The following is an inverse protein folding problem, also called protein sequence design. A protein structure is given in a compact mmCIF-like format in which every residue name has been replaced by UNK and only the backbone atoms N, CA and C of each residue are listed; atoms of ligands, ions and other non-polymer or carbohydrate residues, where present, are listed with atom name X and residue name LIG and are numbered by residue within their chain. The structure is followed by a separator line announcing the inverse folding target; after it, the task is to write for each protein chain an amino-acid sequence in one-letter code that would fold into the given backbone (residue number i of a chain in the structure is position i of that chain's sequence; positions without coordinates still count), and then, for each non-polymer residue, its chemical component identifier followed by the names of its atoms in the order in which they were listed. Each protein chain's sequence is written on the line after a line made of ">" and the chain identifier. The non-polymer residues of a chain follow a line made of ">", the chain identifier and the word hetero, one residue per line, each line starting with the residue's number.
data_IF_046999547195
#
_entry.id   IF_046999547195
#
_cell.length_a   1.000
_cell.length_b   1.000
_cell.length_c   1.000
_cell.angle_alpha   90.00
_cell.angle_beta   90.00
_cell.angle_gamma   90.00
#
_symmetry.space_group_name_H-M   'P 1'
#
loop_
_entity.id
_entity.type
_entity.pdbx_description
1 polymer ?
#
# COMPACT_ATOMS: atom_id res chain seq x y z
N UNK A 1 -11.81 0.09 -13.05
CA UNK A 1 -11.46 1.19 -14.20
C UNK A 1 -11.97 2.67 -14.11
N UNK A 2 -13.36 2.24 -13.90
CA UNK A 2 -14.11 3.78 -13.80
C UNK A 2 -14.34 4.86 -12.58
N UNK A 3 -13.92 4.25 -11.57
CA UNK A 3 -13.31 4.80 -10.38
C UNK A 3 -12.24 5.28 -10.66
N UNK A 4 -11.06 4.78 -11.22
CA UNK A 4 -9.87 5.42 -11.06
C UNK A 4 -9.75 6.54 -12.28
N UNK A 5 -10.25 6.44 -13.13
CA UNK A 5 -11.24 7.19 -14.09
C UNK A 5 -11.44 8.56 -13.88
N UNK A 6 -12.26 8.31 -13.27
CA UNK A 6 -12.96 9.71 -12.59
C UNK A 6 -12.34 10.04 -11.61
N UNK A 7 -11.32 9.95 -10.48
CA UNK A 7 -10.77 10.49 -9.70
C UNK A 7 -10.21 11.01 -9.83
N UNK A 8 -10.54 12.64 -9.24
CA UNK A 8 -9.69 14.04 -9.87
C UNK A 8 -8.51 13.82 -9.37
N UNK A 9 -7.77 13.55 -8.11
CA UNK A 9 -6.57 13.49 -7.59
C UNK A 9 -5.64 12.61 -8.62
N UNK A 10 -6.15 11.62 -9.29
CA UNK A 10 -5.51 10.58 -10.09
C UNK A 10 -5.30 11.46 -11.76
N UNK A 11 -6.31 11.98 -11.97
CA UNK A 11 -6.40 12.68 -13.13
C UNK A 11 -5.05 14.07 -13.06
N UNK A 12 -4.96 14.87 -11.43
CA UNK A 12 -4.28 16.32 -11.59
C UNK A 12 -2.55 15.40 -11.51
N UNK A 13 -2.18 14.61 -10.60
CA UNK A 13 -1.20 14.01 -10.59
C UNK A 13 -0.59 13.40 -11.81
N UNK A 14 -1.13 13.41 -13.18
CA UNK A 14 -0.59 13.26 -14.19
C UNK A 14 -0.11 14.52 -14.97
N UNK A 15 -1.03 15.43 -14.38
CA UNK A 15 -0.68 17.04 -14.75
C UNK A 15 0.99 17.54 -14.37
N UNK A 16 0.97 17.11 -12.82
CA UNK A 16 2.23 17.36 -11.86
C UNK A 16 3.43 16.46 -12.53
N UNK A 17 4.55 16.91 -12.47
CA UNK A 17 5.74 16.14 -12.76
C UNK A 17 6.17 15.44 -11.40
N UNK A 18 5.31 14.28 -11.00
CA UNK A 18 5.41 13.85 -9.59
C UNK A 18 5.81 12.50 -9.69
N UNK A 19 6.38 12.13 -8.46
CA UNK A 19 7.27 10.15 -8.63
C UNK A 19 5.62 9.70 -8.35
N UNK A 20 4.36 9.32 -7.81
CA UNK A 20 3.07 9.43 -7.95
C UNK A 20 2.87 8.23 -8.73
N UNK A 21 2.47 9.08 -10.48
CA UNK A 21 2.26 9.09 -10.82
C UNK A 21 3.03 7.52 -12.01
N UNK A 22 4.23 7.35 -11.63
CA UNK A 22 5.05 6.68 -12.05
C UNK A 22 4.82 5.10 -10.90
N UNK A 23 4.97 5.68 -9.49
CA UNK A 23 5.01 4.87 -8.40
C UNK A 23 3.62 4.08 -8.41
N UNK A 24 2.62 5.02 -8.70
CA UNK A 24 1.06 3.99 -9.21
C UNK A 24 1.01 2.84 -10.28
N UNK A 25 1.66 3.21 -12.02
CA UNK A 25 1.77 2.75 -12.87
C UNK A 25 2.36 1.76 -12.35
N UNK A 26 3.54 1.56 -12.23
CA UNK A 26 4.49 0.37 -11.93
C UNK A 26 3.78 -0.30 -10.67
N UNK A 27 3.15 -0.48 -9.92
CA UNK A 27 2.49 -0.98 -8.46
C UNK A 27 1.75 -1.27 -9.00
N UNK A 28 0.79 -1.03 -9.65
CA UNK A 28 -0.32 -1.28 -10.41
C UNK A 28 0.33 -2.67 -11.63
N UNK A 29 1.50 -1.96 -12.56
CA UNK A 29 1.50 -3.60 -13.41
C UNK A 29 2.01 -4.63 -12.29
N UNK A 30 2.59 -4.40 -11.15
CA UNK A 30 3.25 -5.16 -10.81
C UNK A 30 2.11 -6.14 -10.41
N UNK A 31 1.32 -5.67 -9.18
CA UNK A 31 -0.13 -6.33 -8.97
C UNK A 31 -0.69 -7.41 -10.10
N UNK A 32 -0.68 -6.85 -11.46
CA UNK A 32 -1.18 -7.38 -12.58
C UNK A 32 -0.60 -8.64 -13.04
N UNK A 33 0.88 -8.56 -12.99
CA UNK A 33 1.93 -9.31 -13.09
C UNK A 33 2.01 -10.22 -12.33
N UNK A 34 2.05 -10.06 -10.81
CA UNK A 34 2.17 -10.77 -9.72
C UNK A 34 0.80 -11.98 -9.64
N UNK A 35 -0.73 -11.76 -9.81
CA UNK A 35 -1.42 -12.61 -10.18
C UNK A 35 -1.20 -13.38 -11.47
N UNK A 36 -0.82 -13.11 -12.39
CA UNK A 36 -0.59 -13.81 -13.80
C UNK A 36 0.55 -14.82 -13.33
N UNK A 37 1.53 -14.53 -13.06
CA UNK A 37 2.68 -15.29 -12.54
C UNK A 37 2.42 -16.38 -11.34
N UNK A 38 1.63 -16.13 -10.40
CA UNK A 38 1.04 -17.20 -9.68
C UNK A 38 0.29 -18.27 -10.52
N UNK A 39 -0.35 -17.76 -11.11
CA UNK A 39 -1.08 -18.72 -11.53
C UNK A 39 -0.98 -19.31 -13.07
N UNK A 40 0.12 -18.63 -13.31
CA UNK A 40 1.02 -19.81 -14.69
C UNK A 40 1.94 -20.07 -14.33
N UNK A 41 2.71 -19.85 -13.24
CA UNK A 41 4.14 -20.48 -13.16
C UNK A 41 5.08 -20.39 -14.17
N UNK A 42 4.43 -19.47 -15.45
CA UNK A 42 5.72 -19.06 -15.84
C UNK A 42 7.22 -18.44 -15.92
N UNK A 43 7.65 -18.65 -15.88
CA UNK A 43 9.51 -18.54 -15.51
C UNK A 43 9.58 -17.26 -15.93
N UNK A 44 9.21 -16.97 -17.12
CA UNK A 44 9.50 -15.18 -18.09
C UNK A 44 8.87 -14.60 -16.92
N UNK A 45 7.49 -14.86 -16.21
CA UNK A 45 6.49 -13.66 -16.38
C UNK A 45 6.63 -13.26 -15.04
N UNK A 46 7.60 -14.57 -13.78
CA UNK A 46 8.08 -14.25 -12.46
C UNK A 46 9.19 -13.37 -12.69
N UNK A 47 10.19 -13.76 -13.55
CA UNK A 47 11.43 -12.79 -13.45
C UNK A 47 10.88 -11.16 -13.80
N UNK A 48 10.10 -11.33 -14.53
CA UNK A 48 9.27 -10.01 -15.19
C UNK A 48 8.96 -9.34 -13.62
N UNK A 49 7.61 -9.36 -13.35
CA UNK A 49 7.03 -9.18 -11.71
C UNK A 49 8.25 -8.58 -10.94
N UNK A 50 9.91 -9.53 -10.67
CA UNK A 50 10.91 -9.10 -9.87
C UNK A 50 11.02 -7.73 -10.44
N UNK A 51 11.31 -8.06 -11.81
CA UNK A 51 11.83 -6.58 -12.11
C UNK A 51 11.05 -5.40 -11.95
N UNK A 52 9.65 -5.71 -12.08
CA UNK A 52 8.79 -4.33 -11.73
C UNK A 52 8.42 -4.19 -10.62
N UNK A 53 8.40 -5.18 -9.61
CA UNK A 53 8.99 -4.83 -8.48
C UNK A 53 9.78 -4.24 -7.69
N UNK A 54 11.12 -4.05 -8.20
CA UNK A 54 12.51 -3.74 -7.89
C UNK A 54 12.43 -2.23 -8.45
N UNK A 55 12.15 -2.00 -9.97
CA UNK A 55 11.57 -0.64 -10.41
C UNK A 55 10.86 0.35 -9.27
N UNK A 56 9.70 -0.32 -9.30
CA UNK A 56 8.94 0.23 -8.07
C UNK A 56 9.60 0.68 -6.61
N UNK A 57 10.51 -0.34 -6.23
CA UNK A 57 11.31 -0.28 -4.69
C UNK A 57 12.45 1.29 -5.29
N UNK A 58 12.88 1.23 -6.54
CA UNK A 58 13.71 2.26 -6.54
C UNK A 58 12.71 3.51 -6.46
N UNK A 59 11.53 3.83 -6.61
CA UNK A 59 10.61 4.78 -6.42
C UNK A 59 9.92 5.19 -5.22
N UNK A 60 9.39 3.98 -4.82
CA UNK A 60 9.00 3.82 -3.46
C UNK A 60 9.60 2.48 -2.55
N UNK A 61 10.74 3.06 -2.29
CA UNK A 61 11.30 2.27 -1.12
C UNK A 61 11.24 1.48 0.16
N UNK A 62 9.84 2.56 0.66
CA UNK A 62 9.24 1.74 1.72
C UNK A 62 8.61 0.65 1.61
N UNK A 63 8.08 0.26 0.66
CA UNK A 63 7.21 -1.13 -0.04
C UNK A 63 7.72 -2.39 0.15
N UNK A 64 9.13 -2.57 0.21
CA UNK A 64 10.36 -3.24 -0.03
C UNK A 64 9.87 -4.81 0.92
N UNK A 65 9.49 -4.24 2.32
CA UNK A 65 9.53 -5.07 3.24
C UNK A 65 7.88 -6.16 2.67
N UNK A 66 6.94 -5.39 1.64
CA UNK A 66 5.81 -6.54 1.64
C UNK A 66 6.23 -6.93 0.40
N UNK A 67 7.71 -7.53 -0.37
CA UNK A 67 7.81 -8.21 -1.38
C UNK A 67 7.44 -9.75 -0.77
N UNK A 68 7.81 -10.12 0.55
CA UNK A 68 7.54 -11.71 0.51
C UNK A 68 6.31 -12.15 0.65
N UNK A 69 5.12 -11.02 1.01
CA UNK A 69 4.22 -11.26 2.18
C UNK A 69 2.77 -11.57 0.86
N UNK A 70 2.61 -11.58 -0.37
CA UNK A 70 2.22 -12.61 -1.55
C UNK A 70 2.69 -14.24 -1.34
N UNK A 71 3.71 -14.38 -1.29
CA UNK A 71 4.32 -16.04 -0.76
C UNK A 71 3.33 -16.44 0.60
N UNK A 72 3.93 -15.21 1.27
CA UNK A 72 3.59 -16.09 2.51
C UNK A 72 1.95 -16.32 2.51
N UNK A 73 1.19 -15.37 2.19
CA UNK A 73 -0.34 -15.72 1.58
C UNK A 73 -0.65 -16.95 0.68
N UNK A 74 0.06 -17.08 -0.27
CA UNK A 74 0.33 -18.53 -0.94
C UNK A 74 0.49 -19.93 0.06
N UNK A 75 1.75 -19.74 0.56
CA UNK A 75 2.32 -20.35 2.05
C UNK A 75 0.90 -21.23 2.95
N UNK A 76 0.00 -19.90 3.41
CA UNK A 76 -0.99 -20.28 4.30
C UNK A 76 -1.95 -20.41 3.58
N UNK A 77 -2.60 -20.32 2.36
CA UNK A 77 -3.65 -20.82 1.87
C UNK A 77 -3.23 -22.00 1.31
N UNK A 78 -2.26 -22.65 0.71
CA UNK A 78 -2.14 -23.90 0.66
C UNK A 78 -2.07 -24.89 1.88
N UNK A 79 -1.45 -24.36 2.98
CA UNK A 79 -2.10 -25.01 4.08
C UNK A 79 -3.10 -25.19 4.29
N UNK A 80 -4.27 -24.22 4.25
CA UNK A 80 -5.29 -24.31 5.03
C UNK A 80 -6.06 -25.21 4.08
N UNK A 81 -6.02 -25.41 2.89
CA UNK A 81 -6.57 -26.07 1.65
C UNK A 81 -5.94 -27.39 0.99
N UNK A 82 -5.19 -28.10 2.41
CA UNK A 82 -4.91 -29.65 2.14
C UNK A 82 -6.33 -30.01 2.13
N UNK A 83 -6.20 -31.35 1.11
CA UNK A 83 -7.03 -31.93 0.74
C UNK A 83 -7.73 -31.56 -0.68
N UNK A 84 -8.13 -30.39 -0.38
CA UNK A 84 -8.86 -29.84 -1.66
C UNK A 84 -7.96 -29.89 -2.96
N UNK A 85 -9.21 -30.07 -4.43
CA UNK A 85 -8.22 -30.41 -5.58
C UNK A 85 -7.68 -28.94 -6.30
N UNK A 86 -8.04 -27.98 -5.34
CA UNK A 86 -7.81 -26.55 -5.56
C UNK A 86 -6.10 -25.73 -4.85
N UNK A 87 -5.36 -27.26 -4.41
CA UNK A 87 -4.17 -27.54 -4.22
C UNK A 87 -2.97 -27.37 -5.23
N UNK A 88 -2.92 -26.88 -6.11
CA UNK A 88 -1.95 -27.16 -7.07
C UNK A 88 -0.82 -26.24 -7.01
N UNK A 89 -0.59 -25.58 -5.72
CA UNK A 89 1.33 -25.92 -5.13
C UNK A 89 1.94 -26.35 -4.13
N UNK A 90 2.87 -26.91 -4.66
CA UNK A 90 3.43 -27.43 -2.92
C UNK A 90 4.21 -26.38 -2.72
N UNK A 91 5.27 -26.38 -1.17
CA UNK A 91 6.43 -25.10 -1.11
C UNK A 91 7.52 -25.44 -2.12
N UNK A 92 8.07 -26.13 -2.34
CA UNK A 92 8.93 -26.41 -3.73
C UNK A 92 8.62 -25.72 -4.46
N UNK A 93 7.15 -25.38 -4.92
CA UNK A 93 6.97 -23.96 -6.17
C UNK A 93 6.45 -23.00 -5.89
N UNK A 94 5.97 -22.78 -4.67
CA UNK A 94 6.27 -21.25 -3.89
C UNK A 94 7.90 -20.80 -3.56
N UNK A 95 8.61 -21.83 -3.30
CA UNK A 95 9.57 -21.12 -3.08
C UNK A 95 10.85 -20.73 -4.37
N UNK A 96 10.39 -21.91 -5.16
CA UNK A 96 10.93 -21.71 -6.82
C UNK A 96 10.15 -20.26 -7.55
N UNK A 97 9.06 -19.86 -7.56
CA UNK A 97 8.21 -18.36 -7.66
C UNK A 97 8.53 -18.00 -6.92
N UNK A 98 9.17 -17.81 -5.77
CA UNK A 98 10.10 -16.55 -4.40
C UNK A 98 11.41 -16.37 -5.34
N UNK A 99 12.11 -17.35 -5.57
CA UNK A 99 13.65 -17.41 -5.91
C UNK A 99 13.23 -16.72 -7.89
N UNK A 100 12.64 -16.87 -8.64
CA UNK A 100 12.59 -16.11 -9.65
C UNK A 100 12.06 -14.87 -9.23
N UNK A 101 11.18 -14.33 -8.69
CA UNK A 101 10.83 -12.94 -8.65
C UNK A 101 12.12 -12.38 -8.00
N UNK A 102 12.57 -13.00 -6.50
CA UNK A 102 13.43 -12.35 -6.03
C UNK A 102 14.94 -12.17 -7.26
N UNK A 103 14.93 -13.17 -7.86
CA UNK A 103 16.16 -12.74 -8.83
C UNK A 103 15.83 -11.59 -9.73
N UNK A 104 14.67 -11.40 -10.52
CA UNK A 104 14.41 -10.04 -10.99
C UNK A 104 14.49 -8.85 -9.82
N UNK A 105 14.19 -8.60 -8.76
CA UNK A 105 13.91 -7.67 -8.00
C UNK A 105 15.93 -7.69 -7.97
N UNK A 106 16.63 -8.21 -7.55
CA UNK A 106 17.77 -8.21 -7.73
C UNK A 106 18.90 -7.48 -8.70
N UNK A 107 18.03 -8.10 -10.12
CA UNK A 107 18.87 -7.61 -11.26
C UNK A 107 18.56 -5.97 -11.20
N UNK A 108 17.45 -5.73 -10.67
CA UNK A 108 17.51 -4.01 -11.21
C UNK A 108 17.88 -3.46 -10.13
N UNK A 109 18.20 -4.05 -8.45
CA UNK A 109 19.11 -3.19 -7.45
C UNK A 109 19.93 -3.30 -7.41
N UNK A 110 20.83 -4.43 -8.20
CA UNK A 110 22.41 -4.08 -7.93
C UNK A 110 23.06 -3.76 -8.58
N UNK A 111 22.67 -2.35 -9.73
CA UNK A 111 23.52 -1.72 -9.87
C UNK A 111 23.42 -0.05 -8.95
N UNK A 112 22.08 -0.24 -8.26
CA UNK A 112 22.13 1.02 -7.11
C UNK A 112 23.05 0.33 -6.07
N UNK A 113 22.86 -0.69 -6.03
CA UNK A 113 23.83 -1.47 -4.43
C UNK A 113 25.64 -1.47 -4.94
N UNK A 114 25.77 -1.87 -6.22
CA UNK A 114 27.37 -1.26 -6.39
C UNK A 114 27.52 -0.13 -6.46
N UNK A 115 26.88 0.64 -7.19
CA UNK A 115 26.87 2.38 -6.85
C UNK A 115 26.74 3.03 -5.47
N UNK A 116 26.38 2.57 -4.40
CA UNK A 116 26.18 3.05 -3.45
C UNK A 116 27.67 2.36 -2.43
N UNK A 117 27.69 1.39 -2.64
CA UNK A 117 28.82 0.36 -2.07
C UNK A 117 30.35 1.35 -2.41
N UNK A 118 30.57 1.34 -4.58
CA UNK A 118 31.57 2.58 -4.48
C UNK A 118 31.50 4.27 -4.57
N UNK A 119 30.63 4.67 -4.27
CA UNK A 119 30.94 6.19 -4.24
C UNK A 119 30.32 6.48 -2.38
N UNK A 120 29.63 5.32 -1.75
CA UNK A 120 29.45 5.71 -0.33
C UNK A 120 30.10 5.17 0.93
N UNK A 121 31.07 3.97 0.32
CA UNK A 121 31.53 2.83 1.19
C UNK A 121 30.45 2.16 1.99
N UNK A 122 29.27 2.16 1.91
CA UNK A 122 28.35 1.20 2.85
C UNK A 122 27.21 1.00 1.74
N UNK A 123 26.43 -0.62 2.01
CA UNK A 123 25.63 -1.26 1.78
C UNK A 123 24.25 -0.63 1.81
N UNK A 124 23.83 0.34 1.02
CA UNK A 124 22.53 0.87 1.61
C UNK A 124 21.13 0.04 0.52
N UNK A 125 19.96 -0.48 1.64
CA UNK A 125 19.70 -1.47 1.06
C UNK A 125 18.17 -0.27 -0.30
N UNK A 126 17.48 0.37 0.70
CA UNK A 126 16.42 1.59 0.78
C UNK A 126 16.44 2.90 0.23
N UNK A 127 16.90 3.79 0.94
CA UNK A 127 17.29 4.69 1.05
C UNK A 127 17.57 5.55 2.55
N UNK A 128 18.24 6.04 3.42
CA UNK A 128 18.72 6.97 4.27
C UNK A 128 17.99 7.96 4.74
N UNK A 129 17.06 8.32 3.64
CA UNK A 129 16.33 9.51 3.83
C UNK A 129 15.00 9.10 4.30
N UNK A 130 14.78 8.36 5.08
CA UNK A 130 14.01 8.02 5.68
C UNK A 130 13.66 8.71 7.62
N UNK A 131 14.46 9.11 7.87
CA UNK A 131 14.56 9.83 9.39
C UNK A 131 13.88 10.64 9.50
N UNK A 132 13.54 12.07 8.74
CA UNK A 132 12.88 12.82 8.82
C UNK A 132 11.25 12.31 8.86
N UNK A 133 11.47 11.65 8.06
CA UNK A 133 9.59 11.24 7.93
C UNK A 133 9.17 10.08 8.95
N UNK A 134 10.11 9.52 9.65
CA UNK A 134 9.93 8.84 10.48
C UNK A 134 9.57 9.56 11.65
N UNK A 135 10.58 10.42 12.11
CA UNK A 135 10.46 11.36 13.32
C UNK A 135 9.76 12.30 13.34
N UNK A 136 9.07 12.90 12.40
CA UNK A 136 7.64 13.56 12.46
C UNK A 136 6.59 12.93 12.33
N UNK A 137 6.79 11.51 12.18
CA UNK A 137 5.44 10.77 12.88
C UNK A 137 5.23 10.57 13.92
N UNK A 138 6.29 10.71 14.80
CA UNK A 138 6.29 10.19 16.21
C UNK A 138 5.46 11.07 17.05
N UNK A 139 5.13 12.30 16.86
CA UNK A 139 4.36 13.31 17.49
C UNK A 139 3.13 13.38 16.93
N UNK A 140 1.90 12.97 18.35
CA UNK A 140 0.77 12.53 18.51
C UNK A 140 0.21 14.20 17.77
N UNK A 141 -0.88 14.03 16.85
CA UNK A 141 -0.92 15.24 16.23
C UNK A 141 -0.70 16.39 16.14
N UNK A 142 1.32 16.55 15.61
CA UNK A 142 2.27 17.25 15.38
C UNK A 142 2.67 18.20 16.61
N UNK A 143 1.60 17.98 18.02
CA UNK A 143 2.14 18.76 18.65
C UNK A 143 3.65 18.98 19.33
N UNK A 144 4.39 19.86 19.64
CA UNK A 144 5.22 20.54 20.17
C UNK A 144 6.38 19.79 19.35
N UNK A 145 6.29 19.56 17.85
CA UNK A 145 7.14 19.08 16.90
C UNK A 145 8.42 19.85 16.68
N UNK A 146 7.99 20.90 16.46
CA UNK A 146 9.08 22.39 16.28
C UNK A 146 10.00 22.52 17.36
N UNK A 147 9.43 22.32 18.54
CA UNK A 147 10.09 22.74 19.93
C UNK A 147 10.94 21.55 20.80
N UNK A 148 10.44 20.29 20.38
CA UNK A 148 11.36 19.23 20.91
C UNK A 148 12.65 18.32 19.89
N UNK A 149 12.39 19.32 18.67
CA UNK A 149 13.32 18.97 17.91
C UNK A 149 14.57 19.38 17.99
N UNK A 150 15.85 19.02 18.43
CA UNK A 150 17.00 19.68 18.72
C UNK A 150 17.76 20.10 17.15
N UNK A 151 18.09 21.26 17.28
CA UNK A 151 18.61 21.99 16.06
C UNK A 151 19.92 21.20 15.31
N UNK A 152 20.49 20.21 16.79
CA UNK A 152 21.82 19.65 16.00
C UNK A 152 21.18 18.14 15.46
N UNK A 153 20.41 18.07 15.59
CA UNK A 153 19.87 16.91 14.62
C UNK A 153 18.92 17.17 13.02
N UNK A 154 18.84 18.73 13.27
CA UNK A 154 18.32 18.67 11.97
C UNK A 154 19.40 18.23 10.55
N UNK A 155 18.87 17.66 9.50
CA UNK A 155 19.51 17.24 8.20
C UNK A 155 20.51 16.16 8.74
N UNK A 156 20.52 15.59 9.71
CA UNK A 156 21.21 14.13 9.70
C UNK A 156 20.21 13.21 10.27
N UNK A 157 20.04 12.73 9.22
CA UNK A 157 18.73 11.22 8.97
C UNK A 157 18.97 10.62 9.66
N UNK A 158 20.42 9.86 10.05
CA UNK A 158 20.91 8.54 11.33
C UNK A 158 20.15 9.36 12.45
N UNK A 159 20.78 10.65 13.01
CA UNK A 159 20.27 11.10 14.08
C UNK A 159 18.68 11.17 14.30
N UNK A 160 18.14 11.25 13.69
CA UNK A 160 16.76 11.35 13.37
C UNK A 160 16.02 10.24 13.36
N UNK A 161 16.55 9.53 12.15
CA UNK A 161 15.56 7.48 12.65
C UNK A 161 15.53 7.49 14.11
N UNK A 162 16.80 7.30 14.79
CA UNK A 162 17.50 6.96 16.48
C UNK A 162 16.30 7.77 17.12
N UNK A 163 16.44 8.98 17.22
CA UNK A 163 15.71 9.84 18.31
C UNK A 163 14.20 9.31 17.76
N UNK A 164 13.45 9.35 16.60
CA UNK A 164 12.10 9.06 16.25
C UNK A 164 11.95 7.53 16.80
N UNK A 165 12.66 6.39 16.49
CA UNK A 165 12.91 5.22 17.08
C UNK A 165 12.65 5.39 18.83
N UNK A 166 13.35 6.00 19.51
CA UNK A 166 13.33 6.12 21.10
C UNK A 166 12.22 7.45 21.50
N UNK A 167 11.87 7.95 20.75
CA UNK A 167 10.23 8.43 20.92
C UNK A 167 9.42 7.67 20.97
N UNK A 168 9.09 6.68 20.21
CA UNK A 168 7.90 5.85 19.82
C UNK A 168 8.16 4.81 21.19
N UNK A 169 9.08 4.53 21.58
CA UNK A 169 9.57 3.84 22.73
C UNK A 169 9.22 4.06 23.83
N UNK A 170 9.71 5.44 23.84
CA UNK A 170 9.26 5.77 25.05
C UNK A 170 7.86 6.87 25.33
N UNK A 171 7.29 6.77 24.45
CA UNK A 171 5.70 7.55 23.86
C UNK A 171 4.91 6.44 24.09
N UNK A 172 5.10 4.83 23.89
CA UNK A 172 4.24 3.54 24.31
C UNK A 172 4.56 3.56 25.74
N UNK A 173 5.55 3.50 26.38
CA UNK A 173 6.01 3.71 28.20
C UNK A 173 5.28 4.74 28.71
N UNK A 174 5.06 6.33 28.08
CA UNK A 174 4.56 7.00 29.23
C UNK A 174 3.10 7.53 28.82
N UNK A 175 2.80 7.38 27.43
CA UNK A 175 1.33 7.35 27.21
C UNK A 175 0.95 6.50 25.92
N UNK A 176 0.74 5.43 26.75
CA UNK A 176 0.52 3.73 25.80
C UNK A 176 -0.74 4.61 24.92
N UNK A 177 -1.88 4.71 25.52
CA UNK A 177 -3.23 5.01 24.61
C UNK A 177 -3.44 6.10 23.49
N UNK A 178 -2.39 7.10 24.05
CA UNK A 178 -1.97 8.19 23.04
C UNK A 178 -1.54 7.68 21.94
N UNK A 179 -0.21 7.24 22.13
CA UNK A 179 0.58 6.27 21.23
C UNK A 179 -0.48 5.25 20.00
N UNK A 180 -0.97 4.44 20.86
CA UNK A 180 -2.27 3.53 20.28
C UNK A 180 -2.85 4.47 19.46
N UNK A 181 -3.85 4.94 19.87
CA UNK A 181 -4.69 5.90 18.95
C UNK A 181 -3.87 6.70 17.99
N UNK A 182 -3.00 7.05 18.14
CA UNK A 182 -2.41 7.88 17.25
C UNK A 182 -1.74 7.39 15.86
N UNK A 183 -0.78 6.26 15.92
CA UNK A 183 -0.25 4.54 15.23
C UNK A 183 -1.43 4.00 14.99
N UNK A 184 -2.98 3.97 15.10
CA UNK A 184 -3.85 3.13 14.34
C UNK A 184 -4.63 4.02 13.95
N UNK A 185 -5.58 5.24 14.30
CA UNK A 185 -6.69 6.21 14.13
C UNK A 185 -6.25 6.96 13.81
N UNK A 186 -6.01 8.09 14.64
CA UNK A 186 -5.10 9.02 14.78
C UNK A 186 -4.68 9.20 12.93
N UNK A 187 -3.40 9.05 12.77
CA UNK A 187 -2.66 8.93 11.19
C UNK A 187 -3.33 8.53 10.26
N UNK A 188 -4.18 7.31 10.06
CA UNK A 188 -4.98 6.97 9.07
C UNK A 188 -6.22 8.19 8.90
N UNK A 189 -6.86 8.64 9.60
CA UNK A 189 -7.80 10.24 9.38
C UNK A 189 -6.98 11.44 9.05
N UNK A 190 -5.97 11.49 9.07
CA UNK A 190 -4.73 12.22 8.47
C UNK A 190 -4.77 11.54 7.19
N UNK A 191 -4.55 10.65 7.09
CA UNK A 191 -4.09 10.19 5.42
C UNK A 191 -5.18 10.05 4.45
N UNK A 192 -6.54 9.65 5.13
CA UNK A 192 -7.39 9.49 4.30
C UNK A 192 -8.88 10.67 4.18
N UNK A 193 -8.57 12.15 5.53
CA UNK A 193 -9.51 12.64 5.12
C UNK A 193 -9.38 13.59 4.05
N UNK A 194 -8.66 14.04 3.77
CA UNK A 194 -8.43 15.01 2.18
C UNK A 194 -7.87 14.30 1.50
N UNK A 195 -8.78 14.48 -0.03
CA UNK A 195 -7.85 14.39 -0.93
C UNK A 195 -6.78 14.40 -1.72
N UNK A 196 -5.37 14.10 -2.25
CA UNK A 196 -4.18 14.38 -2.20
C UNK A 196 -4.05 15.31 -2.99
N UNK A 197 -3.39 16.43 -2.85
CA UNK A 197 -3.52 17.93 -3.51
C UNK A 197 -4.66 18.80 -4.09
N UNK A 198 -5.80 18.46 -2.73
CA UNK A 198 -7.14 19.00 -2.64
C UNK A 198 -7.15 20.72 -3.07
N UNK A 199 -6.17 20.76 -2.27
CA UNK A 199 -5.29 22.64 -1.84
C UNK A 199 -5.44 23.19 -3.58
N UNK A 200 -4.74 22.66 -4.55
CA UNK A 200 -4.33 23.24 -5.92
C UNK A 200 -5.48 23.21 -6.82
N UNK A 201 -6.85 22.02 -6.46
CA UNK A 201 -7.77 22.56 -7.07
C UNK A 201 -8.69 23.38 -7.60
N UNK A 202 -8.83 24.83 -6.52
CA UNK A 202 -9.62 25.90 -6.97
C UNK A 202 -11.12 25.74 -6.68
N UNK A 203 -11.80 26.20 -7.11
CA UNK A 203 -13.40 26.03 -7.52
C UNK A 203 -13.97 24.44 -7.44
N UNK A 204 -12.80 23.22 -7.97
CA UNK A 204 -13.12 22.12 -7.67
C UNK A 204 -13.37 21.28 -6.44
N UNK A 205 -13.01 21.59 -5.67
CA UNK A 205 -11.94 21.14 -4.03
C UNK A 205 -13.67 20.03 -3.74
N UNK A 206 -14.85 20.68 -3.85
CA UNK A 206 -16.06 20.38 -3.35
C UNK A 206 -15.88 18.71 -4.14
N UNK A 207 -16.16 18.85 -4.75
CA UNK A 207 -16.56 17.60 -5.92
C UNK A 207 -15.55 16.82 -5.84
N UNK A 208 -14.33 17.20 -5.42
CA UNK A 208 -12.95 16.78 -5.05
C UNK A 208 -13.33 15.71 -3.58
N UNK A 209 -13.85 16.33 -2.89
CA UNK A 209 -14.30 15.86 -1.45
C UNK A 209 -15.44 15.06 -1.35
N UNK A 210 -16.52 15.40 -2.57
CA UNK A 210 -17.57 14.49 -2.49
C UNK A 210 -17.35 13.05 -3.18
N UNK A 211 -16.32 13.26 -4.27
CA UNK A 211 -15.98 12.00 -4.74
C UNK A 211 -15.26 10.95 -3.96
N UNK A 212 -13.95 11.56 -3.37
CA UNK A 212 -13.29 11.04 -2.42
C UNK A 212 -14.16 10.40 -1.15
N UNK A 213 -15.24 11.30 -0.33
CA UNK A 213 -16.26 10.34 0.61
C UNK A 213 -16.61 9.25 -0.23
N UNK A 214 -17.32 9.29 -1.27
CA UNK A 214 -18.17 8.12 -1.48
C UNK A 214 -17.17 7.04 -1.83
N UNK A 215 -15.93 6.95 -2.43
CA UNK A 215 -14.90 6.02 -2.46
C UNK A 215 -14.81 5.28 -0.50
N UNK A 216 -14.47 6.08 0.29
CA UNK A 216 -14.45 5.55 1.48
C UNK A 216 -15.10 4.88 2.10
N UNK A 217 -17.21 5.70 1.81
CA UNK A 217 -18.04 4.83 2.34
C UNK A 217 -18.14 3.68 1.61
N UNK A 218 -18.44 3.74 0.81
CA UNK A 218 -18.67 2.52 -0.19
C UNK A 218 -17.24 1.43 -0.09
N UNK A 219 -15.77 1.72 0.39
CA UNK A 219 -14.95 1.18 -0.26
C UNK A 219 -14.68 0.12 1.35
N UNK A 220 -14.55 0.73 2.37
CA UNK A 220 -14.60 -0.19 3.74
C UNK A 220 -15.78 -1.49 3.75
N UNK A 221 -17.17 -1.08 3.82
CA UNK A 221 -17.78 -1.94 3.65
C UNK A 221 -17.53 -3.06 2.50
N UNK A 222 -17.17 -2.62 1.43
CA UNK A 222 -16.94 -3.38 0.54
C UNK A 222 -15.45 -4.00 0.58
N UNK A 223 -14.73 -3.88 1.11
CA UNK A 223 -13.65 -4.60 2.09
C UNK A 223 -13.79 -5.71 2.76
N UNK A 224 -14.99 -5.73 3.71
CA UNK A 224 -15.16 -6.18 4.71
C UNK A 224 -15.93 -7.10 3.91
N UNK A 225 -17.23 -6.79 3.01
CA UNK A 225 -18.40 -8.04 2.46
C UNK A 225 -17.59 -8.66 1.70
N UNK A 226 -16.20 -8.52 0.84
CA UNK A 226 -15.71 -9.19 -0.28
C UNK A 226 -14.62 -9.81 0.16
N UNK A 227 -13.95 -9.54 1.59
CA UNK A 227 -13.09 -10.53 2.08
C UNK A 227 -13.85 -11.47 3.27
N UNK A 228 -14.84 -11.50 3.33
CA UNK A 228 -15.34 -12.62 4.15
C UNK A 228 -16.06 -13.75 2.80
N UNK A 229 -16.12 -13.12 1.89
CA UNK A 229 -16.80 -13.97 1.00
C UNK A 229 -15.78 -15.00 0.44
N UNK A 230 -14.10 -14.37 0.19
CA UNK A 230 -13.32 -14.41 -0.69
C UNK A 230 -12.19 -14.61 0.02
N UNK A 231 -11.14 -15.55 0.07
CA UNK A 231 -10.03 -15.89 0.55
C UNK A 231 -9.08 -14.65 -0.44
N UNK A 232 -9.05 -15.15 -1.12
CA UNK A 232 -8.08 -14.15 -1.74
C UNK A 232 -8.70 -12.76 -2.38
N UNK A 233 -9.47 -12.49 -2.04
CA UNK A 233 -9.87 -11.17 -1.52
C UNK A 233 -9.40 -10.16 -0.16
N UNK A 234 -9.73 -11.50 0.62
CA UNK A 234 -8.95 -10.98 1.65
C UNK A 234 -7.52 -10.92 1.53
N UNK A 235 -6.85 -11.89 1.07
CA UNK A 235 -5.27 -11.59 0.80
C UNK A 235 -5.04 -9.96 0.06
N UNK A 236 -6.16 -9.68 -0.84
CA UNK A 236 -5.65 -8.73 -1.76
C UNK A 236 -5.57 -7.19 -0.89
N UNK A 237 -6.63 -7.27 -0.11
CA UNK A 237 -7.00 -5.98 0.57
C UNK A 237 -5.55 -6.23 1.75
N UNK A 238 -5.56 -7.41 2.94
CA UNK A 238 -4.63 -6.83 3.42
C UNK A 238 -3.05 -6.61 2.91
N UNK A 239 -2.95 -6.79 1.82
CA UNK A 239 -1.69 -6.48 0.57
C UNK A 239 -1.78 -4.62 1.51
N UNK A 240 -2.98 -4.14 0.66
CA UNK A 240 -3.40 -2.84 1.24
C UNK A 240 -2.81 -2.60 2.29
N UNK A 241 -3.85 -3.12 3.56
CA UNK A 241 -3.34 -2.87 4.81
C UNK A 241 -1.92 -3.04 5.32
N UNK A 242 -1.07 -4.25 4.66
CA UNK A 242 0.19 -4.11 4.83
C UNK A 242 1.35 -2.50 3.94
N UNK A 243 0.71 -2.22 3.20
CA UNK A 243 0.69 -0.99 2.81
C UNK A 243 0.52 0.09 3.63
N UNK A 244 -0.78 0.44 4.30
CA UNK A 244 -1.13 1.02 5.85
C UNK A 244 -0.14 0.88 6.85
N UNK A 245 0.27 -0.32 6.97
CA UNK A 245 1.26 -0.55 8.67
C UNK A 245 2.34 -0.06 7.99
N UNK A 246 2.93 0.19 7.41
CA UNK A 246 4.28 0.50 7.10
C UNK A 246 4.49 1.62 6.37
N UNK A 247 3.18 2.54 5.98
CA UNK A 247 2.88 4.35 6.17
C UNK A 247 2.76 4.89 7.01
N UNK A 248 2.10 3.97 8.77
CA UNK A 248 1.84 4.45 9.80
C UNK A 248 3.02 4.82 10.34
N UNK A 249 4.36 3.53 10.60
CA UNK A 249 5.43 4.08 11.10
C UNK A 249 6.00 5.73 10.52
N UNK A 250 5.40 6.41 9.43
CA UNK A 250 6.07 7.71 9.51
C UNK A 250 5.06 8.64 9.36
N UNK A 251 5.13 9.86 9.15
CA UNK A 251 4.61 11.25 8.87
C UNK A 251 3.31 11.15 7.87
N UNK A 252 2.16 10.97 8.89
CA UNK A 252 0.99 11.07 8.09
C UNK A 252 0.65 12.35 7.26
N UNK A 253 0.56 12.02 5.89
CA UNK A 253 0.29 13.09 4.86
C UNK A 253 -0.92 11.81 3.61
N UNK A 254 -1.76 12.56 2.93
CA UNK A 254 -2.33 12.09 1.96
C UNK A 254 -1.95 11.51 0.69
N UNK A 255 -0.93 12.05 0.88
CA UNK A 255 0.27 11.38 -0.46
C UNK A 255 0.38 9.94 -0.71
N UNK A 256 0.39 9.23 0.91
CA UNK A 256 0.97 7.82 0.74
C UNK A 256 -0.54 7.16 1.38
N UNK A 257 -1.45 8.16 1.17
CA UNK A 257 -2.79 7.14 0.72
C UNK A 257 -3.35 6.90 -0.86
N UNK A 258 -2.44 7.23 -1.49
CA UNK A 258 -2.91 7.64 -3.13
C UNK A 258 -2.74 6.53 -3.59
N UNK A 259 -1.99 5.11 -3.32
CA UNK A 259 -1.89 3.88 -3.92
C UNK A 259 -3.07 3.26 -3.14
N UNK A 260 -3.38 3.28 -2.09
CA UNK A 260 -4.22 2.61 -1.01
C UNK A 260 -5.47 2.75 -1.32
N UNK A 261 -5.77 3.82 -2.31
CA UNK A 261 -7.17 4.47 -2.47
C UNK A 261 -7.39 3.21 -4.13
N UNK A 262 -6.91 2.77 -4.40
CA UNK A 262 -6.73 1.90 -5.37
C UNK A 262 -7.66 0.45 -5.15
N UNK A 263 -7.20 0.48 -3.72
CA UNK A 263 -7.81 -0.84 -2.92
C UNK A 263 -9.05 -0.79 -2.38
N UNK A 264 -9.61 0.36 -2.11
CA UNK A 264 -10.93 0.97 -1.62
C UNK A 264 -11.81 1.34 -3.20
N UNK A 265 -11.35 1.71 -3.87
CA UNK A 265 -11.96 1.64 -5.62
C UNK A 265 -12.18 0.20 -5.43
N UNK A 266 -11.69 -0.41 -5.57
CA UNK A 266 -11.74 -2.19 -5.90
C UNK A 266 -12.49 -2.40 -5.21
N UNK A 267 -12.76 -2.59 -4.22
CA UNK A 267 -13.80 -2.65 -2.85
C UNK A 267 -15.09 -2.12 -3.16
N UNK A 268 -15.48 -0.31 -3.12
CA UNK A 268 -17.05 0.41 -4.14
C UNK A 268 -16.78 -0.03 -4.81
N UNK A 269 -16.24 -0.64 -6.37
CA UNK A 269 -16.55 -1.50 -7.28
C UNK A 269 -17.33 -2.80 -7.26
N UNK A 270 -17.01 -3.53 -5.96
CA UNK A 270 -17.67 -4.67 -5.80
C UNK A 270 -18.85 -4.58 -4.94
N UNK A 271 -18.42 -3.48 -3.90
CA UNK A 271 -19.98 -3.70 -3.45
C UNK A 271 -21.36 -2.99 -4.15
N UNK A 272 -20.87 -1.74 -5.31
CA UNK A 272 -21.70 -1.71 -6.23
C UNK A 272 -22.62 -2.78 -7.23
N UNK A 273 -21.50 -3.36 -7.45
CA UNK A 273 -22.11 -4.75 -8.31
C UNK A 273 -22.56 -5.52 -7.58
N UNK A 274 -22.15 -5.49 -6.30
CA UNK A 274 -22.73 -7.24 -5.34
C UNK A 274 -24.36 -6.19 -5.05
N UNK A 275 -24.61 -5.02 -4.94
CA UNK A 275 -25.92 -4.08 -4.62
C UNK A 275 -26.80 -4.44 -5.38
N UNK A 276 -26.49 -3.86 -7.34
CA UNK A 276 -26.81 -4.07 -8.22
C UNK A 276 -27.48 -5.46 -8.21
N UNK A 277 -26.73 -6.84 -7.87
CA UNK A 277 -27.08 -8.05 -8.77
C UNK A 277 -27.78 -8.42 -7.89
N UNK A 278 -27.84 -7.70 -6.57
CA UNK A 278 -29.45 -8.36 -6.07
C UNK A 278 -30.76 -7.72 -5.56
N UNK A 279 -30.85 -6.18 -6.33
CA UNK A 279 -32.10 -5.73 -6.80
C UNK A 279 -32.74 -6.42 -8.12
N UNK A 280 -31.35 -6.88 -9.20
CA UNK A 280 -31.75 -7.40 -10.12
C UNK A 280 -32.25 -8.95 -10.24
N UNK A 281 -31.83 -9.65 -9.55
CA UNK A 281 -31.85 -10.73 -9.17
C UNK A 281 -33.30 -10.91 -8.29
N UNK A 282 -33.74 -10.20 -7.30
CA UNK A 282 -35.31 -9.61 -6.79
C UNK A 282 -36.27 -9.58 -7.75
N UNK A 283 -35.89 -8.75 -8.45
CA UNK A 283 -36.91 -8.22 -9.83
C UNK A 283 -37.36 -9.43 -10.58
N UNK A 284 -36.24 -10.50 -11.55
CA UNK A 284 -36.78 -11.37 -12.18
C UNK A 284 -37.31 -12.39 -11.68
N UNK A 285 -36.90 -12.81 -10.05
CA UNK A 285 -37.78 -13.99 -8.94
C UNK A 285 -39.57 -13.00 -9.06
N UNK A 286 -39.57 -11.96 -9.16
CA UNK A 286 -41.10 -11.40 -8.98
C UNK A 286 -41.53 -11.20 -10.33
N UNK A 287 -41.24 -11.27 -11.30
CA UNK A 287 -41.84 -11.60 -12.88
C UNK A 287 -42.09 -12.93 -13.24
N UNK A 288 -41.11 -13.78 -12.62
CA UNK A 288 -41.54 -15.27 -12.63
C UNK A 288 -42.60 -15.95 -11.92
N UNK A 289 -42.89 -15.22 -10.71
CA UNK A 289 -44.20 -14.91 -9.69
C UNK A 289 -45.24 -14.90 -10.19
N UNK A 290 -45.26 -13.89 -11.58
CA UNK A 290 -46.73 -12.88 -11.68
C UNK A 290 -47.25 -13.34 -12.73
#
# INVERSE_FOLDING_TARGET
>A
ALFIAIYPTYIFVCMNLLTETLAFFTFMLYLCLLVNAIETGKTSLNILTGIVFGCHVLIRPALLPLFILPFIFGLITNKINKGSSQNRLGLRNMSRLFMLQLAGLILIMLPWWIRNIVTLGSLIITAEASGNPLLGGTYPYFMNYFEDVPQSIRGDNAKQMEWGIKRIIEGFRTEPMLYFKWFTIGKTKYMFDTPYLLKMHGSTQTVHLIIHRIILILGVPGVILHSVKNLRAFWFYLYGLGILALQLMFVPDPRFAYIMLFFLMAAASHLVVFVLDFFFRKNSRKVEAS
#
